data_IF_655242129608
#
_entry.id   IF_655242129608
#
_cell.length_a   1.000
_cell.length_b   1.000
_cell.length_c   1.000
_cell.angle_alpha   90.00
_cell.angle_beta   90.00
_cell.angle_gamma   90.00
#
_symmetry.space_group_name_H-M   'P 1'
#
loop_
_entity.id
_entity.type
_entity.pdbx_description
1 polymer ?
#
# COMPACT_ATOMS: atom_id res chain seq x y z
N UNK A 1 0.04 2.50 11.88
CA UNK A 1 0.71 3.82 11.23
C UNK A 1 -0.53 3.79 9.90
N UNK A 2 -0.57 5.33 9.97
CA UNK A 2 -1.72 5.40 8.57
C UNK A 2 -0.71 6.45 7.80
N UNK A 3 -0.50 5.51 6.65
CA UNK A 3 0.41 6.42 5.20
C UNK A 3 -0.29 7.21 4.79
N UNK A 4 -0.15 8.58 4.50
CA UNK A 4 -1.03 8.99 3.81
C UNK A 4 -0.22 9.59 2.19
N UNK A 5 -0.39 9.71 0.83
CA UNK A 5 -0.44 10.22 0.08
C UNK A 5 -1.21 11.26 -0.71
N UNK A 6 -1.44 12.25 -1.11
CA UNK A 6 -2.20 13.40 -1.74
C UNK A 6 -1.59 13.56 -2.61
N UNK A 7 -2.36 13.16 -4.03
CA UNK A 7 -1.60 14.20 -5.62
C UNK A 7 -2.80 14.74 -6.24
N UNK A 8 -2.14 15.86 -6.73
CA UNK A 8 -2.92 17.10 -7.38
C UNK A 8 -3.38 16.79 -9.37
N UNK A 9 -4.31 15.57 -9.03
CA UNK A 9 -4.68 15.38 -10.42
C UNK A 9 -5.27 16.65 -11.10
N UNK A 10 -4.99 16.82 -12.60
CA UNK A 10 -5.35 17.72 -13.23
C UNK A 10 -5.30 17.18 -14.17
N UNK A 11 -7.09 17.28 -14.82
CA UNK A 11 -7.82 16.72 -16.16
C UNK A 11 -7.87 18.09 -17.44
N UNK A 12 -7.48 17.93 -18.09
CA UNK A 12 -7.48 18.45 -19.36
C UNK A 12 -8.81 18.52 -20.37
N UNK A 13 -9.48 19.72 -20.00
CA UNK A 13 -10.98 19.90 -20.81
C UNK A 13 -10.73 20.75 -21.59
N UNK A 14 -11.69 20.87 -22.82
CA UNK A 14 -11.82 21.55 -24.39
C UNK A 14 -11.48 23.19 -23.55
N UNK A 15 -12.09 23.81 -22.21
CA UNK A 15 -11.33 24.99 -21.79
C UNK A 15 -11.11 24.93 -20.42
N UNK A 16 -9.83 24.99 -19.87
CA UNK A 16 -9.78 25.63 -18.99
C UNK A 16 -8.91 23.39 -18.64
N UNK A 17 -8.48 24.07 -17.43
CA UNK A 17 -8.33 22.14 -16.19
C UNK A 17 -9.12 22.45 -15.19
N UNK A 18 -9.70 21.23 -15.03
CA UNK A 18 -10.22 20.81 -13.62
C UNK A 18 -9.19 19.49 -12.83
N UNK A 19 -8.74 20.51 -11.71
CA UNK A 19 -8.11 20.13 -10.47
C UNK A 19 -8.79 18.46 -10.04
N UNK A 20 -8.70 17.85 -9.61
CA UNK A 20 -9.21 17.43 -8.67
C UNK A 20 -7.99 16.64 -7.79
N UNK A 21 -8.48 16.06 -6.36
CA UNK A 21 -7.20 15.74 -5.31
C UNK A 21 -7.77 14.18 -5.35
N UNK A 22 -6.27 13.41 -5.85
CA UNK A 22 -6.74 11.90 -5.71
C UNK A 22 -5.59 11.53 -3.97
N UNK A 23 -6.26 10.96 -3.21
CA UNK A 23 -5.33 10.24 -2.11
C UNK A 23 -5.44 8.69 -2.11
N UNK A 24 -4.06 8.02 -1.16
CA UNK A 24 -4.25 7.00 -1.29
C UNK A 24 -3.53 6.77 0.12
N UNK A 25 -4.67 5.94 1.14
CA UNK A 25 -4.88 5.99 2.42
C UNK A 25 -4.01 4.32 2.48
N UNK A 26 -2.96 4.08 3.12
CA UNK A 26 -2.45 2.95 3.77
C UNK A 26 -2.50 2.53 5.13
N UNK A 27 -3.56 1.88 5.57
CA UNK A 27 -3.94 1.67 7.23
C UNK A 27 -3.10 -0.07 7.44
N UNK A 28 -2.16 -0.26 8.78
CA UNK A 28 -1.44 -1.26 9.16
C UNK A 28 -2.09 -1.39 10.32
N UNK A 29 -2.86 -2.93 11.01
CA UNK A 29 -2.76 -3.03 11.99
C UNK A 29 -1.71 -3.86 12.41
N UNK A 30 -0.93 -4.04 13.82
CA UNK A 30 0.03 -5.13 14.22
C UNK A 30 -0.58 -6.38 14.08
N UNK A 31 -1.38 -6.89 14.08
CA UNK A 31 -2.47 -8.08 14.25
C UNK A 31 -2.22 -8.66 12.78
N UNK A 32 -2.22 -8.23 12.20
CA UNK A 32 -1.40 -8.76 10.22
C UNK A 32 -2.94 -8.57 9.38
N UNK A 33 -3.49 -6.93 9.41
CA UNK A 33 -4.37 -6.66 8.73
C UNK A 33 -3.65 -5.28 7.85
N UNK A 34 -3.52 -5.71 6.31
CA UNK A 34 -3.42 -4.43 6.07
C UNK A 34 -4.53 -3.64 4.85
N UNK A 35 -4.69 -2.72 4.98
CA UNK A 35 -5.81 -2.20 4.45
C UNK A 35 -5.33 -1.01 3.68
N UNK A 36 -5.73 -0.76 2.09
CA UNK A 36 -5.55 -0.04 0.77
C UNK A 36 -6.25 0.86 0.36
N UNK A 37 -6.46 1.96 0.39
CA UNK A 37 -7.85 3.00 -0.36
C UNK A 37 -7.50 4.03 -1.11
N UNK A 38 -8.12 4.63 -2.10
CA UNK A 38 -8.00 5.43 -2.75
C UNK A 38 -9.27 6.39 -3.41
N UNK A 39 -9.32 6.83 -3.83
CA UNK A 39 -10.45 8.07 -3.27
C UNK A 39 -10.07 9.28 -4.44
N UNK A 40 -10.82 9.68 -5.12
CA UNK A 40 -10.46 10.92 -5.82
C UNK A 40 -11.99 11.62 -5.64
N UNK A 41 -11.44 12.99 -5.15
CA UNK A 41 -12.69 14.02 -4.89
C UNK A 41 -12.45 15.57 -5.02
N UNK A 42 -13.06 16.29 -5.39
CA UNK A 42 -12.83 17.68 -5.67
C UNK A 42 -12.37 18.72 -4.54
N UNK A 43 -12.50 18.14 -3.73
CA UNK A 43 -12.23 18.66 -2.33
C UNK A 43 -11.42 17.50 -0.77
N UNK A 44 -10.53 18.22 -0.86
CA UNK A 44 -9.36 16.96 0.26
C UNK A 44 -10.13 16.59 1.40
N UNK A 45 -10.43 17.12 2.60
CA UNK A 45 -11.49 16.24 3.22
C UNK A 45 -11.97 15.41 2.83
N UNK A 46 -13.22 15.50 1.91
CA UNK A 46 -14.28 14.52 1.45
C UNK A 46 -13.45 13.24 0.79
N UNK A 47 -11.98 13.59 0.19
CA UNK A 47 -11.47 12.41 -0.64
C UNK A 47 -10.27 11.49 0.53
N UNK A 48 -10.27 12.01 1.57
CA UNK A 48 -9.53 11.51 3.26
C UNK A 48 -10.35 10.75 3.36
N UNK A 49 -11.70 11.42 3.48
CA UNK A 49 -12.54 10.71 4.58
C UNK A 49 -13.24 9.67 3.70
N UNK A 50 -13.27 9.29 2.29
CA UNK A 50 -14.16 8.50 1.75
C UNK A 50 -12.55 7.45 1.35
N UNK A 51 -11.56 8.02 1.17
CA UNK A 51 -10.35 6.98 0.71
C UNK A 51 -10.55 5.80 2.45
N UNK A 52 -10.35 6.59 3.34
CA UNK A 52 -10.61 5.39 4.73
C UNK A 52 -11.80 4.89 4.70
N UNK A 53 -12.99 5.08 4.16
CA UNK A 53 -14.14 4.20 4.09
C UNK A 53 -13.72 3.00 3.19
N UNK A 54 -12.92 3.95 1.94
CA UNK A 54 -12.75 2.20 0.93
C UNK A 54 -11.71 1.30 1.34
N UNK A 55 -10.67 2.03 2.07
CA UNK A 55 -9.33 1.08 2.73
C UNK A 55 -10.32 0.40 3.48
N UNK A 56 -11.32 0.54 4.65
CA UNK A 56 -11.70 -0.40 5.69
C UNK A 56 -12.60 -1.31 4.68
N UNK A 57 -13.22 -1.23 3.62
CA UNK A 57 -13.75 -2.37 2.57
C UNK A 57 -12.75 -3.44 1.86
N UNK A 58 -11.54 -2.66 1.88
CA UNK A 58 -10.63 -3.63 1.36
C UNK A 58 -9.60 -4.16 2.32
N UNK A 59 -10.14 -5.06 3.27
CA UNK A 59 -9.33 -5.37 4.36
C UNK A 59 -8.55 -6.93 3.72
N UNK A 60 -6.78 -7.38 3.77
CA UNK A 60 -6.52 -8.19 3.21
C UNK A 60 -5.73 -8.58 4.54
N UNK A 61 -5.50 -10.24 4.44
CA UNK A 61 -5.02 -10.52 5.88
C UNK A 61 -4.05 -11.08 5.13
N UNK A 62 -2.75 -11.04 6.05
CA UNK A 62 -1.18 -11.08 5.44
C UNK A 62 -0.92 -12.24 6.38
N UNK A 63 -0.71 -13.55 6.21
CA UNK A 63 -0.08 -14.52 6.57
C UNK A 63 1.32 -14.39 7.26
N UNK A 64 1.35 -14.75 8.78
CA UNK A 64 2.91 -14.79 9.11
C UNK A 64 3.06 -15.94 9.79
N UNK A 65 4.59 -16.38 9.36
CA UNK A 65 4.82 -17.51 9.64
C UNK A 65 6.02 -17.40 10.31
N UNK A 66 7.09 -18.57 10.76
CA UNK A 66 8.45 -18.82 11.56
C UNK A 66 9.21 -19.00 10.52
N UNK A 67 10.40 -18.57 10.28
CA UNK A 67 11.64 -19.39 9.58
C UNK A 67 12.31 -19.67 9.75
N UNK A 68 12.53 -20.08 11.33
CA UNK A 68 12.75 -21.54 11.88
C UNK A 68 11.83 -22.74 13.10
N UNK A 69 12.05 -22.65 14.07
CA UNK A 69 11.83 -23.01 15.24
C UNK A 69 10.54 -22.58 15.92
N UNK A 70 9.39 -22.80 15.69
CA UNK A 70 8.16 -22.15 16.03
C UNK A 70 7.73 -21.52 17.79
N UNK A 71 8.77 -21.25 17.94
CA UNK A 71 8.64 -20.67 19.57
C UNK A 71 8.26 -18.87 19.21
N UNK A 72 7.40 -18.85 20.15
CA UNK A 72 6.82 -17.38 20.35
C UNK A 72 5.58 -17.06 19.48
N UNK A 73 5.02 -15.62 19.06
CA UNK A 73 4.28 -15.14 18.10
C UNK A 73 5.27 -15.28 16.52
N UNK A 74 4.06 -15.47 15.62
CA UNK A 74 4.17 -15.54 14.68
C UNK A 74 4.67 -14.04 13.86
N UNK A 75 5.77 -13.80 13.50
CA UNK A 75 6.35 -12.15 13.48
C UNK A 75 6.85 -11.94 11.41
N UNK A 76 7.18 -13.11 10.93
CA UNK A 76 8.20 -13.07 9.96
C UNK A 76 6.75 -13.61 8.20
N UNK A 77 7.20 -12.80 7.21
CA UNK A 77 6.40 -13.78 6.00
C UNK A 77 6.87 -15.66 5.74
N UNK A 78 5.90 -15.94 5.15
CA UNK A 78 6.57 -17.36 5.44
C UNK A 78 7.26 -17.82 4.25
N UNK A 79 6.91 -17.13 2.65
CA UNK A 79 7.30 -17.45 1.71
C UNK A 79 7.52 -15.98 0.76
N UNK A 80 9.15 -16.25 -0.09
CA UNK A 80 8.95 -14.97 -0.97
C UNK A 80 8.30 -14.46 -1.72
N UNK A 81 7.55 -13.01 -1.62
CA UNK A 81 6.51 -12.64 -1.93
C UNK A 81 6.53 -11.69 -2.67
N UNK A 82 6.07 -12.27 -3.85
CA UNK A 82 6.37 -11.18 -5.44
C UNK A 82 5.06 -10.50 -5.37
N UNK A 83 4.56 -9.32 -5.54
CA UNK A 83 3.80 -8.52 -5.87
C UNK A 83 3.82 -7.41 -7.06
N UNK A 84 2.93 -8.01 -7.95
CA UNK A 84 2.87 -7.03 -9.42
C UNK A 84 1.80 -5.66 -9.55
N UNK A 85 2.35 -4.26 -9.72
CA UNK A 85 1.36 -3.55 -9.96
C UNK A 85 1.76 -3.24 -11.02
N UNK A 86 0.96 -3.25 -11.83
CA UNK A 86 1.53 -2.92 -13.21
C UNK A 86 3.13 -3.81 -14.03
N UNK A 87 3.72 -2.37 -14.17
CA UNK A 87 4.83 -2.72 -14.55
C UNK A 87 6.20 -2.87 -13.27
N UNK A 88 5.22 -2.54 -12.21
CA UNK A 88 6.33 -2.79 -10.89
C UNK A 88 6.27 -3.81 -10.18
N UNK A 89 7.10 -4.77 -9.97
CA UNK A 89 7.51 -5.84 -9.42
C UNK A 89 8.02 -5.12 -8.10
N UNK A 90 7.26 -6.06 -6.76
CA UNK A 90 8.18 -5.87 -5.67
C UNK A 90 8.11 -6.96 -5.55
N UNK A 91 9.63 -7.57 -4.54
CA UNK A 91 9.85 -8.96 -4.02
C UNK A 91 9.79 -8.38 -2.55
N UNK A 92 9.20 -9.04 -1.38
CA UNK A 92 9.50 -9.01 -0.27
C UNK A 92 10.43 -10.59 0.35
N UNK A 93 11.67 -10.14 0.85
CA UNK A 93 12.56 -11.67 0.99
C UNK A 93 12.79 -11.22 2.58
N UNK A 94 12.51 -12.70 2.83
CA UNK A 94 12.52 -12.93 4.90
C UNK A 94 14.02 -12.20 5.30
N UNK A 95 14.14 -11.96 6.27
CA UNK A 95 15.06 -11.57 7.14
C UNK A 95 14.97 -12.40 8.40
N UNK A 96 15.91 -12.55 9.32
CA UNK A 96 16.14 -12.91 10.28
C UNK A 96 15.72 -11.81 11.20
N UNK A 97 15.18 -12.55 12.58
CA UNK A 97 14.54 -11.94 13.91
C UNK A 97 15.23 -10.32 13.99
N UNK A 98 16.60 -9.71 13.82
CA UNK A 98 17.30 -8.92 14.10
C UNK A 98 17.35 -7.58 12.77
N UNK A 99 17.36 -8.44 11.66
CA UNK A 99 17.58 -7.48 10.61
C UNK A 99 16.36 -6.59 9.74
N UNK A 100 15.17 -6.76 10.68
CA UNK A 100 14.04 -6.33 9.85
C UNK A 100 13.78 -6.96 8.47
N UNK A 101 12.79 -5.66 7.70
CA UNK A 101 12.13 -6.04 6.77
C UNK A 101 12.80 -5.66 5.37
N UNK A 102 13.28 -6.86 4.50
CA UNK A 102 14.14 -6.15 3.45
C UNK A 102 13.13 -6.23 2.30
N UNK A 103 12.83 -5.27 1.45
CA UNK A 103 11.93 -4.37 0.05
C UNK A 103 12.65 -4.55 -1.04
N UNK A 104 13.20 -5.76 -1.92
CA UNK A 104 13.68 -5.14 -3.00
C UNK A 104 12.44 -4.50 -4.06
N UNK A 105 12.62 -3.18 -4.83
CA UNK A 105 11.61 -2.61 -5.96
C UNK A 105 12.21 -2.48 -7.15
N UNK A 106 11.99 -3.21 -8.45
CA UNK A 106 12.55 -2.99 -9.59
C UNK A 106 11.43 -2.36 -10.32
N UNK A 107 11.34 -1.27 -10.27
CA UNK A 107 10.76 -0.37 -11.21
C UNK A 107 11.86 -0.54 -12.77
N UNK A 108 11.24 -1.18 -13.22
CA UNK A 108 11.65 -0.94 -14.74
C UNK A 108 10.77 0.09 -15.64
N UNK A 109 11.85 1.38 -15.70
CA UNK A 109 11.94 2.78 -16.22
C UNK A 109 10.23 2.84 -17.10
N UNK A 110 9.65 3.24 -16.49
CA UNK A 110 8.21 3.32 -17.86
C UNK A 110 8.04 4.76 -17.63
N UNK A 111 8.50 5.75 -18.21
CA UNK A 111 8.59 6.82 -18.41
C UNK A 111 7.40 7.21 -19.18
N UNK A 112 6.48 7.38 -19.09
CA UNK A 112 5.49 8.15 -19.50
C UNK A 112 4.57 8.76 -18.44
#
# INVERSE_FOLDING_TARGET
MKSFKSCKSRNKIRVGQRARFKAFVATRDFNGHVRLGVKCSKEVATTICGAIIWANLSIVSVRKGFWGNPIGKPHIVPSKVTGQCCFILMCHIYAPFWKGYCVFSSAKNASV
#
